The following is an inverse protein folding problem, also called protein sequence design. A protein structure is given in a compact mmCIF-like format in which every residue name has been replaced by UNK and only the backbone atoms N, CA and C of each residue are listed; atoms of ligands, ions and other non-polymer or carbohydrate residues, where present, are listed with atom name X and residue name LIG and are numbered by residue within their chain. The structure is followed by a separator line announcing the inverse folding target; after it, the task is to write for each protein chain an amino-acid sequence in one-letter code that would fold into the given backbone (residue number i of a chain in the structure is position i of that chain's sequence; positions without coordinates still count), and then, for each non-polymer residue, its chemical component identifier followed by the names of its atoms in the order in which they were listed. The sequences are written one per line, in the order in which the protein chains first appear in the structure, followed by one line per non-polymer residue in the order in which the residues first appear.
data_IF_546989291345
#
_entry.id   IF_546989291345
#
_cell.length_a   1.000
_cell.length_b   1.000
_cell.length_c   1.000
_cell.angle_alpha   90.00
_cell.angle_beta   90.00
_cell.angle_gamma   90.00
#
_symmetry.space_group_name_H-M   'P 1'
#
loop_
_entity.id
_entity.type
_entity.pdbx_description
1 polymer ?
#
# COMPACT_ATOMS: atom_id res chain seq x y z
N UNK A 1 8.83 -2.85 -17.70
CA UNK A 1 9.94 -3.16 -17.26
C UNK A 1 9.47 -3.82 -15.43
N UNK A 2 9.95 -3.34 -14.96
CA UNK A 2 8.99 -3.63 -13.58
C UNK A 2 7.97 -4.23 -13.17
N UNK A 3 7.08 -3.30 -13.83
CA UNK A 3 5.82 -3.72 -13.42
C UNK A 3 5.03 -5.10 -14.14
N UNK A 4 5.40 -4.71 -15.15
CA UNK A 4 5.47 -6.07 -15.88
C UNK A 4 5.91 -7.54 -15.73
N UNK A 5 6.80 -7.40 -15.15
CA UNK A 5 7.65 -8.81 -14.01
C UNK A 5 6.82 -8.76 -12.93
N UNK A 6 6.37 -7.76 -12.19
CA UNK A 6 5.37 -8.04 -11.09
C UNK A 6 4.14 -8.98 -11.48
N UNK A 7 3.61 -8.69 -12.49
CA UNK A 7 2.49 -8.99 -13.33
C UNK A 7 2.63 -10.77 -13.94
N UNK A 8 3.59 -10.88 -14.07
CA UNK A 8 4.09 -12.66 -14.43
C UNK A 8 4.01 -13.17 -13.19
N UNK A 9 3.85 -12.77 -12.12
CA UNK A 9 3.80 -13.62 -10.56
C UNK A 9 3.03 -13.73 -9.65
N UNK A 10 2.30 -14.99 -9.42
CA UNK A 10 1.19 -14.93 -8.72
C UNK A 10 2.09 -14.94 -7.13
N UNK A 11 1.88 -13.48 -6.02
CA UNK A 11 2.38 -13.76 -4.93
C UNK A 11 1.60 -14.26 -3.54
N UNK A 12 2.07 -15.02 -3.31
CA UNK A 12 1.33 -15.41 -1.71
C UNK A 12 0.95 -14.68 -0.79
N UNK A 13 2.30 -13.65 -0.50
CA UNK A 13 2.32 -12.68 0.18
C UNK A 13 3.06 -11.02 -0.91
N UNK A 14 2.24 -9.88 -0.59
CA UNK A 14 2.51 -8.82 -0.89
C UNK A 14 2.72 -7.73 0.52
N UNK A 15 3.96 -7.75 0.77
CA UNK A 15 4.10 -6.49 1.94
C UNK A 15 4.52 -5.26 1.24
N UNK A 16 3.69 -4.37 1.81
CA UNK A 16 4.04 -2.88 1.83
C UNK A 16 3.90 -2.08 2.58
N UNK A 17 4.50 -0.65 2.32
CA UNK A 17 4.60 0.43 3.26
C UNK A 17 4.00 1.86 2.29
N UNK A 18 3.58 2.47 3.24
CA UNK A 18 2.73 3.46 2.77
C UNK A 18 3.30 5.10 3.40
N UNK A 19 3.09 6.22 2.26
CA UNK A 19 4.13 7.44 2.99
C UNK A 19 2.55 8.01 3.73
N UNK A 20 1.14 8.47 3.62
CA UNK A 20 0.31 8.13 4.42
C UNK A 20 -1.31 7.55 4.24
N UNK A 21 -1.63 7.54 5.42
CA UNK A 21 -3.21 7.19 5.30
C UNK A 21 -4.38 8.33 5.86
N UNK A 22 -5.16 8.67 5.31
CA UNK A 22 -6.28 9.50 5.47
C UNK A 22 -6.81 8.91 6.62
N UNK A 23 -8.06 9.67 7.18
CA UNK A 23 -8.67 9.73 8.19
C UNK A 23 -9.84 8.97 7.32
N UNK A 24 -10.31 8.95 6.39
CA UNK A 24 -11.08 8.48 5.24
C UNK A 24 -10.71 6.95 4.71
N UNK A 25 -9.02 6.62 5.13
CA UNK A 25 -9.02 5.45 4.76
C UNK A 25 -8.46 5.46 3.27
N UNK A 26 -8.40 6.41 2.75
CA UNK A 26 -6.94 6.66 1.56
C UNK A 26 -5.49 6.45 1.80
N UNK A 27 -5.06 5.75 1.02
CA UNK A 27 -3.84 5.25 1.43
C UNK A 27 -2.73 6.22 0.33
N UNK A 28 -1.85 7.08 0.80
CA UNK A 28 -1.17 7.89 0.08
C UNK A 28 0.39 7.90 -0.26
N UNK A 29 0.33 8.37 -1.62
CA UNK A 29 2.09 8.21 -1.72
C UNK A 29 2.15 9.63 -2.13
N UNK A 30 3.56 9.93 -2.72
CA UNK A 30 4.39 11.32 -2.69
C UNK A 30 4.61 11.21 -4.40
N UNK A 31 5.37 9.56 -4.64
CA UNK A 31 5.64 9.72 -5.75
C UNK A 31 4.37 8.64 -6.75
N UNK A 32 4.51 8.88 -8.10
CA UNK A 32 3.66 8.03 -8.56
C UNK A 32 4.49 6.48 -9.20
N UNK A 33 5.50 6.45 -9.32
CA UNK A 33 6.20 5.35 -9.73
C UNK A 33 5.78 4.53 -8.71
N UNK A 34 6.09 4.95 -7.09
CA UNK A 34 5.85 4.11 -6.28
C UNK A 34 4.35 3.72 -6.08
N UNK A 35 3.11 4.37 -6.70
CA UNK A 35 2.20 3.77 -6.59
C UNK A 35 1.68 2.69 -7.69
N UNK A 36 2.06 3.04 -8.55
CA UNK A 36 2.37 1.55 -10.07
C UNK A 36 2.73 0.65 -9.08
N UNK A 37 3.77 0.30 -8.97
CA UNK A 37 4.24 -0.92 -8.45
C UNK A 37 4.23 -1.25 -6.62
N UNK A 38 3.37 -0.69 -6.03
CA UNK A 38 2.60 -1.46 -4.58
C UNK A 38 1.43 -1.28 -5.35
N UNK A 39 0.42 -0.82 -6.64
CA UNK A 39 -0.74 -1.75 -7.15
C UNK A 39 -0.28 -2.84 -7.47
N UNK A 40 0.37 -2.99 -8.54
CA UNK A 40 0.86 -4.37 -9.22
C UNK A 40 0.66 -5.14 -7.84
N UNK A 41 1.44 -5.14 -6.97
CA UNK A 41 1.98 -6.06 -5.98
C UNK A 41 0.26 -6.78 -4.97
N UNK A 42 -0.34 -5.47 -4.97
CA UNK A 42 -1.36 -5.74 -4.55
C UNK A 42 -2.15 -6.55 -5.52
N UNK A 43 -2.69 -6.38 -6.57
CA UNK A 43 -3.04 -6.83 -7.31
C UNK A 43 -2.90 -8.82 -7.71
N UNK A 44 -1.42 -8.38 -7.70
CA UNK A 44 -0.96 -9.98 -7.90
C UNK A 44 -0.54 -10.98 -6.75
N UNK A 45 -0.89 -10.25 -5.25
CA UNK A 45 -1.04 -11.03 -4.17
C UNK A 45 -1.95 -11.93 -3.16
N UNK A 46 -2.00 -13.02 -3.35
CA UNK A 46 -3.82 -13.76 -2.67
C UNK A 46 -3.73 -13.02 -1.11
N UNK A 47 -2.54 -12.43 -0.62
CA UNK A 47 -2.67 -11.74 0.64
C UNK A 47 -1.66 -10.24 1.00
N UNK A 48 -2.33 -9.53 1.21
CA UNK A 48 -1.44 -7.72 1.28
C UNK A 48 -1.46 -7.68 2.50
N UNK A 49 -0.47 -7.65 2.87
CA UNK A 49 -0.08 -6.89 4.35
C UNK A 49 0.86 -5.66 4.44
N UNK A 50 -0.09 -4.62 4.61
CA UNK A 50 0.10 -3.53 4.92
C UNK A 50 1.08 -3.30 6.37
N UNK A 51 2.42 -2.66 6.28
CA UNK A 51 3.31 -2.12 7.87
C UNK A 51 3.17 -0.72 7.05
N UNK A 52 2.88 0.27 8.36
CA UNK A 52 2.59 1.17 8.45
C UNK A 52 3.44 1.75 9.99
N UNK A 53 4.03 2.72 10.58
CA UNK A 53 4.43 3.05 11.61
C UNK A 53 3.13 4.11 12.01
N UNK A 54 2.78 4.39 13.59
CA UNK A 54 1.12 5.30 13.47
C UNK A 54 1.31 6.72 13.56
N UNK A 55 2.56 7.47 13.09
CA UNK A 55 2.70 8.88 12.34
C UNK A 55 2.26 8.32 10.72
N UNK A 56 2.07 7.87 10.58
CA UNK A 56 1.61 7.68 9.10
C UNK A 56 -0.15 7.91 8.92
N UNK A 57 -0.59 7.65 10.26
CA UNK A 57 -2.00 8.10 10.48
C UNK A 57 -2.39 9.44 10.72
N UNK A 58 -3.46 9.86 9.66
CA UNK A 58 -3.58 11.69 9.41
C UNK A 58 -2.44 12.70 8.53
N UNK A 59 -1.52 11.52 7.60
CA UNK A 59 -0.59 12.23 7.19
C UNK A 59 -1.12 12.33 5.56
N UNK A 60 -0.84 13.64 5.62
CA UNK A 60 -0.97 13.98 3.81
C UNK A 60 -0.29 13.87 2.99
N UNK A 61 -0.57 12.96 1.71
CA UNK A 61 0.59 13.03 0.55
C UNK A 61 -0.53 13.55 -0.79
N UNK A 62 0.57 13.24 -1.45
CA UNK A 62 -0.12 13.77 -3.10
C UNK A 62 -1.04 13.61 -4.07
N UNK A 63 -0.66 12.47 -3.73
CA UNK A 63 -0.99 10.88 -4.89
C UNK A 63 -2.23 9.55 -3.98
N UNK A 64 -3.40 9.74 -4.02
CA UNK A 64 -3.90 8.43 -3.84
C UNK A 64 -3.53 7.06 -4.49
N UNK A 65 -3.24 6.34 -3.90
CA UNK A 65 -3.19 4.79 -3.83
C UNK A 65 -4.61 4.08 -3.81
N UNK A 66 -5.33 4.79 -3.38
CA UNK A 66 -6.71 3.84 -3.43
C UNK A 66 -7.03 3.60 -2.06
N UNK A 67 -7.71 2.58 -1.32
CA UNK A 67 -8.26 2.68 -0.41
C UNK A 67 -7.91 1.53 0.93
N UNK A 68 -7.79 1.82 1.69
CA UNK A 68 -6.65 0.93 3.08
C UNK A 68 -7.63 -0.52 3.07
N UNK A 69 -8.94 -0.45 1.95
CA UNK A 69 -9.79 -1.98 2.24
C UNK A 69 -9.04 -2.76 1.05
N UNK A 70 -8.22 -2.16 0.10
CA UNK A 70 -7.44 -2.91 -0.56
C UNK A 70 -6.47 -3.79 -0.25
N UNK A 71 -6.20 -3.86 1.07
CA UNK A 71 -5.32 -5.04 1.87
C UNK A 71 -6.42 -5.86 2.82
N UNK A 72 -5.36 -6.79 2.76
CA UNK A 72 -5.85 -7.88 3.98
C UNK A 72 -5.84 -7.55 5.57
N UNK A 73 -4.52 -6.79 5.52
CA UNK A 73 -4.30 -6.63 7.51
C UNK A 73 -3.43 -5.63 6.94
N UNK A 74 -3.64 -4.83 8.01
CA UNK A 74 -2.65 -3.67 8.99
C UNK A 74 -1.82 -3.80 9.72
N UNK A 75 -0.44 -3.49 9.85
CA UNK A 75 0.29 -3.91 11.00
C UNK A 75 0.88 -2.49 11.27
N UNK A 76 0.82 -2.07 12.84
CA UNK A 76 1.48 -1.16 13.13
C UNK A 76 1.96 -0.48 14.17
N UNK A 77 2.72 0.41 15.04
CA UNK A 77 3.63 -0.17 16.20
C UNK A 77 2.85 0.23 17.42
N UNK A 78 1.68 1.19 17.46
CA UNK A 78 0.68 1.25 17.84
C UNK A 78 -0.37 1.69 17.54
N UNK A 79 -1.61 1.83 18.49
CA UNK A 79 -2.63 1.85 18.35
C UNK A 79 -3.02 2.73 17.15
N UNK A 80 -3.48 3.04 16.07
CA UNK A 80 -4.45 4.45 15.10
C UNK A 80 -5.34 5.12 15.96
#
# INVERSE_FOLDING_TARGET
ATLDFISQFRLDFGILGISGIDSDGSLLEFDYHEVRTKRAIIENSRHVMLVVDHSKFGRNAMVNMGSISMVDAVYTDAPP
#
